data_IF_076447854559
#
_entry.id   IF_076447854559
#
_cell.length_a   1.000
_cell.length_b   1.000
_cell.length_c   1.000
_cell.angle_alpha   90.00
_cell.angle_beta   90.00
_cell.angle_gamma   90.00
#
_symmetry.space_group_name_H-M   'P 1'
#
loop_
_entity.id
_entity.type
_entity.pdbx_description
1 polymer ?
#
# COMPACT_ATOMS: atom_id res chain seq x y z
N UNK A 1 -2.42 -19.74 -13.33
CA UNK A 1 -1.71 -19.98 -11.93
C UNK A 1 -0.90 -18.77 -11.24
N UNK A 2 -0.78 -18.01 -10.40
CA UNK A 2 -0.04 -17.18 -10.43
C UNK A 2 1.25 -16.99 -10.05
N UNK A 3 1.82 -15.93 -10.93
CA UNK A 3 3.64 -16.11 -11.20
C UNK A 3 4.02 -14.96 -10.61
N UNK A 4 4.98 -15.18 -9.35
CA UNK A 4 5.43 -13.75 -9.17
C UNK A 4 6.62 -13.73 -9.70
N UNK A 5 7.06 -12.45 -9.84
CA UNK A 5 8.92 -11.98 -10.00
C UNK A 5 9.12 -11.54 -8.76
N UNK A 6 10.02 -12.82 -8.36
CA UNK A 6 10.45 -12.69 -6.76
C UNK A 6 12.27 -11.68 -7.12
N UNK A 7 12.04 -10.79 -6.11
CA UNK A 7 13.28 -9.83 -6.38
C UNK A 7 14.91 -10.69 -6.11
N UNK A 8 14.59 -11.78 -5.30
CA UNK A 8 15.99 -12.60 -4.91
C UNK A 8 16.05 -13.39 -5.72
N UNK A 9 15.32 -14.24 -6.89
CA UNK A 9 15.80 -14.76 -7.64
C UNK A 9 16.11 -14.11 -9.08
N UNK A 10 15.40 -12.53 -9.03
CA UNK A 10 15.32 -12.04 -10.61
C UNK A 10 14.21 -12.36 -11.30
N UNK A 11 13.52 -13.58 -11.19
CA UNK A 11 13.04 -14.06 -12.35
C UNK A 11 11.28 -14.56 -11.50
N UNK A 12 10.58 -14.42 -12.91
CA UNK A 12 8.77 -14.90 -12.68
C UNK A 12 9.10 -16.49 -12.17
N UNK A 13 8.38 -16.17 -10.95
CA UNK A 13 8.07 -17.91 -9.83
C UNK A 13 7.03 -17.98 -9.75
N UNK A 14 6.70 -19.77 -10.33
CA UNK A 14 5.26 -20.12 -9.70
C UNK A 14 5.25 -19.88 -7.94
N UNK A 15 4.14 -18.95 -8.17
CA UNK A 15 3.33 -18.58 -6.88
C UNK A 15 2.65 -19.97 -5.83
N UNK A 16 3.83 -20.79 -4.66
CA UNK A 16 2.82 -21.85 -4.26
C UNK A 16 3.05 -21.46 -2.88
N UNK A 17 2.13 -21.18 -1.92
CA UNK A 17 1.74 -20.66 -0.69
C UNK A 17 2.38 -21.79 0.24
N UNK A 18 2.83 -21.57 1.74
CA UNK A 18 3.23 -22.44 2.25
C UNK A 18 2.53 -23.27 2.88
N UNK A 19 1.02 -23.15 2.97
CA UNK A 19 -0.03 -23.55 3.73
C UNK A 19 -1.36 -23.17 2.14
N UNK A 20 -1.69 -24.75 1.81
CA UNK A 20 -2.54 -24.54 0.23
C UNK A 20 -3.89 -23.52 0.95
N UNK A 21 -3.97 -22.82 -0.30
CA UNK A 21 -5.38 -21.92 0.13
C UNK A 21 -4.53 -20.31 0.56
N UNK A 22 -3.98 -20.28 1.61
CA UNK A 22 -3.70 -19.27 2.42
C UNK A 22 -2.33 -18.49 2.25
N UNK A 23 -1.99 -17.24 2.80
CA UNK A 23 -1.25 -16.51 2.56
C UNK A 23 -0.47 -15.13 3.33
N UNK A 24 0.53 -15.52 3.94
CA UNK A 24 1.36 -14.73 5.26
C UNK A 24 1.98 -13.97 4.80
N UNK A 25 1.37 -12.60 4.53
CA UNK A 25 2.18 -11.42 3.32
C UNK A 25 2.80 -10.19 4.63
N UNK A 26 4.01 -10.09 4.59
CA UNK A 26 4.48 -8.63 5.24
C UNK A 26 4.42 -7.45 4.42
N UNK A 27 4.41 -6.58 4.87
CA UNK A 27 4.93 -5.28 4.25
C UNK A 27 5.52 -4.32 5.02
N UNK A 28 6.25 -3.97 5.27
CA UNK A 28 6.86 -2.81 5.65
C UNK A 28 6.03 -1.40 5.62
N UNK A 29 5.95 -1.04 6.55
CA UNK A 29 4.65 0.20 6.32
C UNK A 29 5.93 1.16 7.15
N UNK A 30 4.71 2.56 7.08
CA UNK A 30 5.75 3.83 7.71
C UNK A 30 6.58 4.27 8.89
N UNK A 31 7.25 5.17 9.17
CA UNK A 31 7.80 5.76 10.17
C UNK A 31 6.71 6.97 10.23
N UNK A 32 5.78 6.61 11.54
CA UNK A 32 4.68 7.78 11.59
C UNK A 32 5.07 8.97 12.55
N UNK A 33 6.39 9.99 11.42
CA UNK A 33 6.46 10.84 12.36
C UNK A 33 5.88 12.23 11.38
N UNK A 34 5.35 12.10 10.10
CA UNK A 34 5.17 12.82 9.24
C UNK A 34 3.78 12.08 8.24
N UNK A 35 2.83 13.06 7.80
CA UNK A 35 1.79 12.57 6.80
C UNK A 35 2.86 11.84 5.76
N UNK A 36 2.25 11.05 4.90
CA UNK A 36 3.01 9.91 4.22
C UNK A 36 3.00 11.05 2.86
N UNK A 37 4.00 10.73 2.21
CA UNK A 37 3.89 10.89 0.69
C UNK A 37 3.63 10.25 -0.43
N UNK A 38 3.20 10.56 -1.73
CA UNK A 38 2.26 9.51 -2.54
C UNK A 38 3.29 8.60 -3.15
N UNK A 39 4.73 8.79 -2.83
CA UNK A 39 5.57 7.67 -2.81
C UNK A 39 5.25 6.50 -1.77
N UNK A 40 5.24 6.88 -0.65
CA UNK A 40 4.53 5.69 0.27
C UNK A 40 2.86 5.10 0.25
N UNK A 41 2.31 6.10 -0.61
CA UNK A 41 0.93 5.39 -1.38
C UNK A 41 0.53 5.08 -2.25
N UNK A 42 1.96 4.84 -2.99
CA UNK A 42 1.89 4.01 -4.32
C UNK A 42 2.35 2.35 -3.67
N UNK A 43 3.30 2.49 -2.51
CA UNK A 43 3.44 1.25 -1.98
C UNK A 43 2.07 0.43 -1.44
N UNK A 44 1.60 1.46 -0.48
CA UNK A 44 0.24 1.01 0.05
C UNK A 44 -0.74 0.16 -0.77
N UNK A 45 -1.08 1.27 -1.97
CA UNK A 45 -2.01 0.76 -3.35
C UNK A 45 -1.39 0.00 -3.91
N UNK A 46 0.13 -0.12 -3.81
CA UNK A 46 0.79 -1.42 -5.14
C UNK A 46 -0.30 -2.73 -4.23
N UNK A 47 0.26 -2.88 -2.90
CA UNK A 47 0.00 -4.01 -2.18
C UNK A 47 -1.37 -4.42 -1.77
N UNK A 48 -2.34 -3.60 -1.94
CA UNK A 48 -3.90 -3.78 -1.30
C UNK A 48 -4.39 -3.90 -3.16
N UNK A 49 -3.42 -4.02 -3.94
CA UNK A 49 -4.37 -4.28 -5.23
C UNK A 49 -3.60 -5.90 -5.37
N UNK A 50 -2.29 -6.27 -5.01
CA UNK A 50 -1.73 -7.78 -5.01
C UNK A 50 -2.56 -8.41 -3.77
N UNK A 51 -3.36 -7.47 -2.62
CA UNK A 51 -4.01 -8.60 -1.76
C UNK A 51 -5.17 -9.38 -2.11
N UNK A 52 -6.21 -7.79 -3.09
CA UNK A 52 -7.34 -7.80 -3.47
C UNK A 52 -7.56 -8.81 -4.89
N UNK A 53 -6.56 -8.75 -5.57
CA UNK A 53 -6.07 -10.03 -6.48
C UNK A 53 -5.95 -11.75 -5.73
N UNK A 54 -5.04 -11.52 -5.01
CA UNK A 54 -4.98 -13.05 -4.13
C UNK A 54 -6.09 -13.65 -3.56
N UNK A 55 -7.00 -12.31 -2.85
CA UNK A 55 -8.37 -12.93 -2.25
C UNK A 55 -9.67 -13.57 -3.68
N UNK A 56 -9.65 -12.34 -4.55
CA UNK A 56 -10.19 -12.39 -5.68
C UNK A 56 -9.68 -14.07 -6.30
N UNK A 57 -8.75 -14.39 -6.84
CA UNK A 57 -8.11 -15.97 -6.22
C UNK A 57 -8.62 -16.95 -5.51
N UNK A 58 -9.09 -16.43 -4.12
CA UNK A 58 -9.60 -17.50 -3.48
C UNK A 58 -8.48 -17.99 -2.39
N UNK A 59 -7.19 -16.81 -2.28
CA UNK A 59 -6.91 -17.35 -1.18
C UNK A 59 -7.16 -16.32 0.18
N UNK A 60 -7.30 -17.10 1.25
CA UNK A 60 -7.29 -16.44 2.63
C UNK A 60 -5.83 -15.43 2.58
N UNK A 61 -5.90 -14.36 3.13
CA UNK A 61 -4.81 -13.21 2.77
C UNK A 61 -4.58 -12.74 4.27
N UNK A 62 -3.40 -13.14 5.08
CA UNK A 62 -3.39 -12.44 6.28
C UNK A 62 -1.78 -11.17 6.09
N UNK A 63 -2.42 -10.12 6.03
CA UNK A 63 -1.46 -8.72 5.57
C UNK A 63 -1.04 -8.42 6.65
N UNK A 64 0.06 -7.65 6.90
CA UNK A 64 0.47 -7.50 8.13
C UNK A 64 1.18 -6.02 8.06
N UNK A 65 1.26 -4.90 7.78
CA UNK A 65 1.68 -4.12 7.76
C UNK A 65 2.21 -3.13 9.19
N UNK A 66 3.26 -2.84 9.52
CA UNK A 66 3.50 -2.40 10.79
C UNK A 66 3.66 -0.73 10.67
N UNK A 67 3.48 -0.17 12.08
CA UNK A 67 3.91 1.26 12.17
C UNK A 67 5.60 1.49 13.27
N UNK A 68 6.55 1.99 12.07
CA UNK A 68 7.43 2.42 13.64
C UNK A 68 7.28 3.56 13.61
N UNK A 69 6.84 3.61 15.10
CA UNK A 69 6.68 4.35 15.69
C UNK A 69 7.76 4.89 17.04
N UNK A 70 8.81 4.05 16.88
CA UNK A 70 10.13 4.28 17.43
C UNK A 70 11.61 4.70 16.87
N UNK A 71 11.81 5.75 16.66
CA UNK A 71 13.19 6.03 15.26
C UNK A 71 13.25 7.62 16.00
N UNK A 72 14.62 8.08 14.92
CA UNK A 72 15.30 9.13 15.72
C UNK A 72 14.40 10.55 14.69
N UNK A 73 13.95 10.14 13.99
CA UNK A 73 12.97 11.08 13.25
C UNK A 73 12.29 11.48 14.27
N UNK A 74 11.05 10.57 14.66
CA UNK A 74 10.49 10.61 15.74
C UNK A 74 10.47 11.39 16.58
N UNK A 75 11.58 11.54 17.66
CA UNK A 75 12.22 11.87 18.39
C UNK A 75 12.40 13.30 18.26
N UNK A 76 13.10 13.59 17.22
CA UNK A 76 13.11 15.25 16.00
C UNK A 76 12.20 16.02 15.82
N UNK A 77 10.90 15.12 15.50
CA UNK A 77 9.97 15.59 14.93
C UNK A 77 9.19 16.21 16.37
N UNK A 78 9.01 15.51 17.36
CA UNK A 78 8.37 15.57 18.35
C UNK A 78 8.63 16.31 19.28
N UNK A 79 9.89 16.48 19.40
CA UNK A 79 10.74 17.66 20.03
C UNK A 79 10.04 19.03 19.71
N UNK A 80 10.31 19.27 18.34
CA UNK A 80 10.19 20.52 17.31
C UNK A 80 8.46 20.75 17.27
N UNK A 81 7.58 19.51 17.37
CA UNK A 81 6.41 19.85 17.66
C UNK A 81 5.56 20.05 19.20
N UNK A 82 6.50 19.84 20.18
CA UNK A 82 6.62 20.24 21.23
C UNK A 82 5.22 18.94 21.74
N UNK A 83 5.30 17.70 21.39
CA UNK A 83 4.83 16.87 21.65
C UNK A 83 5.92 15.77 22.09
N UNK A 84 5.12 14.48 22.84
CA UNK A 84 5.90 13.36 23.15
C UNK A 84 5.78 12.58 21.66
N UNK A 85 7.01 11.34 21.57
CA UNK A 85 7.11 10.67 20.77
C UNK A 85 5.92 9.77 20.82
N UNK A 86 5.36 9.38 21.45
CA UNK A 86 4.05 8.67 21.11
C UNK A 86 3.05 9.26 20.83
N UNK A 87 2.74 11.03 21.33
CA UNK A 87 1.16 11.53 20.52
C UNK A 87 1.71 12.25 19.58
N UNK A 88 2.59 12.41 18.73
CA UNK A 88 3.30 12.47 17.40
C UNK A 88 2.88 11.20 16.38
N UNK A 89 3.49 9.88 17.34
CA UNK A 89 3.29 8.86 16.60
C UNK A 89 1.36 8.45 16.63
N UNK A 90 1.15 8.88 17.22
CA UNK A 90 -0.94 8.53 17.49
C UNK A 90 -1.61 9.36 16.62
N UNK A 91 -1.03 10.74 16.63
CA UNK A 91 -1.32 11.68 15.47
C UNK A 91 -0.99 10.93 13.78
N UNK A 92 -0.23 10.87 13.36
CA UNK A 92 0.06 10.37 12.02
C UNK A 92 0.05 9.05 11.67
N UNK A 93 -0.28 8.45 13.11
CA UNK A 93 -1.15 6.96 12.58
C UNK A 93 -2.34 7.07 12.27
N UNK A 94 -3.34 7.99 12.80
CA UNK A 94 -4.66 8.57 12.80
C UNK A 94 -4.59 9.34 10.85
N UNK A 95 -3.85 10.18 10.90
CA UNK A 95 -3.67 10.34 9.81
C UNK A 95 -3.27 9.29 8.59
N UNK A 96 -2.24 8.69 8.71
CA UNK A 96 -2.11 7.50 7.72
C UNK A 96 -3.54 6.83 7.44
N UNK A 97 -4.43 6.24 8.56
CA UNK A 97 -5.78 5.46 8.11
C UNK A 97 -6.87 6.68 7.99
N UNK A 98 -6.72 7.74 7.79
CA UNK A 98 -7.72 8.61 7.08
C UNK A 98 -7.15 8.48 5.60
N UNK A 99 -5.93 9.27 5.51
CA UNK A 99 -5.11 9.30 4.04
C UNK A 99 -5.54 7.40 3.43
N UNK A 100 -5.04 6.71 4.17
CA UNK A 100 -5.44 5.24 3.00
C UNK A 100 -7.25 4.70 2.93
N UNK A 101 -7.69 5.46 3.87
CA UNK A 101 -9.59 4.92 3.80
C UNK A 101 -9.50 5.85 2.60
N UNK A 102 -9.52 7.19 2.55
CA UNK A 102 -9.54 7.70 1.45
C UNK A 102 -9.39 7.19 0.13
N UNK A 103 -7.88 6.85 0.05
CA UNK A 103 -7.63 5.64 -0.99
C UNK A 103 -8.36 4.82 -1.49
N UNK A 104 -9.14 3.85 -0.49
CA UNK A 104 -10.06 2.90 -0.50
C UNK A 104 -9.44 1.79 0.16
N UNK A 105 -8.35 2.08 0.54
CA UNK A 105 -7.51 0.79 0.80
C UNK A 105 -8.38 0.24 1.98
N UNK A 106 -8.22 -1.39 2.15
CA UNK A 106 -8.50 -2.31 3.02
C UNK A 106 -7.33 -2.33 4.01
N UNK A 107 -8.23 -2.21 5.33
CA UNK A 107 -7.48 -1.97 6.69
C UNK A 107 -6.66 -3.66 6.84
N UNK A 108 -4.89 -3.43 6.94
CA UNK A 108 -4.66 -4.64 7.23
C UNK A 108 -4.98 -5.51 8.19
N UNK A 109 -4.38 -6.77 8.31
CA UNK A 109 -5.32 -8.02 9.30
C UNK A 109 -4.71 -7.52 11.08
N UNK A 110 -3.56 -7.12 10.59
CA UNK A 110 -3.11 -5.77 12.28
C UNK A 110 -1.27 -5.17 11.32
N UNK A 111 -1.64 -4.03 12.11
CA UNK A 111 -0.70 -2.95 12.13
C UNK A 111 -0.19 -3.04 13.60
N UNK A 112 0.98 -3.95 13.79
CA UNK A 112 1.76 -3.98 14.95
C UNK A 112 2.73 -2.24 14.75
N UNK A 113 3.15 -2.25 16.45
CA UNK A 113 3.61 -1.35 16.74
C UNK A 113 5.27 -1.60 17.21
N UNK A 114 5.96 -0.67 17.09
CA UNK A 114 7.29 -1.11 17.35
C UNK A 114 7.62 -1.16 19.03
N UNK A 115 6.68 -0.29 19.91
CA UNK A 115 6.49 0.28 21.24
C UNK A 115 6.00 -0.79 21.70
N UNK A 116 5.25 -1.99 20.86
CA UNK A 116 4.12 -2.81 21.64
C UNK A 116 4.98 -3.99 21.86
N UNK A 117 6.38 -4.14 20.85
CA UNK A 117 6.95 -5.46 20.70
C UNK A 117 8.55 -5.07 21.40
N UNK A 118 8.73 -4.79 22.16
CA UNK A 118 10.20 -3.46 23.06
C UNK A 118 10.77 -5.34 23.38
N UNK A 119 9.66 -6.44 24.29
CA UNK A 119 9.97 -7.01 25.24
C UNK A 119 11.19 -8.47 23.93
N UNK A 120 9.77 -8.71 23.32
CA UNK A 120 10.73 -9.68 21.78
C UNK A 120 11.65 -9.18 21.25
N UNK A 121 11.91 -7.84 21.12
CA UNK A 121 13.05 -7.27 20.70
C UNK A 121 14.25 -7.58 21.04
N UNK A 122 14.73 -7.02 22.58
CA UNK A 122 15.31 -7.17 23.81
C UNK A 122 15.47 -8.97 23.57
N UNK A 123 14.87 -9.88 23.50
CA UNK A 123 14.79 -11.24 23.47
C UNK A 123 15.04 -11.77 22.39
N UNK A 124 15.20 -10.97 21.17
CA UNK A 124 15.74 -11.36 19.54
C UNK A 124 16.96 -11.10 19.41
N UNK A 125 17.53 -9.64 20.40
CA UNK A 125 18.88 -9.16 20.25
C UNK A 125 19.87 -10.18 20.65
N UNK A 126 18.98 -10.73 22.24
CA UNK A 126 19.58 -11.34 22.93
C UNK A 126 20.29 -12.94 22.52
N UNK A 127 19.32 -13.35 21.88
CA UNK A 127 19.46 -14.44 21.03
C UNK A 127 20.74 -14.42 20.19
N UNK A 128 20.68 -13.13 18.92
CA UNK A 128 21.69 -13.07 18.17
C UNK A 128 22.96 -13.03 19.00
N UNK A 129 23.13 -12.32 19.96
CA UNK A 129 24.43 -12.09 20.61
C UNK A 129 24.90 -13.46 21.16
N UNK A 130 24.40 -14.30 21.94
CA UNK A 130 24.08 -15.77 22.28
C UNK A 130 24.35 -16.57 21.11
N UNK A 131 24.55 -16.65 19.83
CA UNK A 131 24.23 -17.32 19.05
C UNK A 131 25.86 -16.48 18.75
N UNK A 132 26.49 -14.93 18.69
CA UNK A 132 27.94 -14.56 18.29
C UNK A 132 27.42 -14.05 17.06
N UNK A 133 26.21 -13.73 16.67
CA UNK A 133 25.90 -12.61 15.42
C UNK A 133 25.58 -11.42 15.40
N UNK A 134 25.75 -11.23 16.98
CA UNK A 134 25.29 -9.67 17.32
C UNK A 134 26.97 -9.38 18.70
N UNK A 135 27.06 -8.64 18.52
CA UNK A 135 27.99 -7.95 19.90
C UNK A 135 27.57 -6.66 20.19
N UNK A 136 28.71 -6.41 21.77
CA UNK A 136 28.13 -5.26 22.42
C UNK A 136 29.47 -4.08 22.11
N UNK A 137 29.10 -2.69 22.29
CA UNK A 137 30.07 -2.20 22.01
C UNK A 137 29.54 -1.11 22.66
N UNK A 138 30.23 -0.20 23.94
CA UNK A 138 29.58 0.79 24.77
C UNK A 138 28.19 1.27 24.54
N UNK A 139 27.70 0.11 24.85
CA UNK A 139 25.92 0.24 25.15
C UNK A 139 24.82 0.16 23.95
N UNK A 140 25.84 -0.24 22.94
CA UNK A 140 24.92 -0.16 21.55
C UNK A 140 24.81 -1.45 21.52
N UNK A 141 24.64 -2.44 20.42
CA UNK A 141 24.56 -3.94 19.96
C UNK A 141 24.51 -3.58 18.75
N UNK A 142 25.26 -4.19 18.14
CA UNK A 142 25.50 -4.85 16.25
C UNK A 142 25.55 -5.62 16.10
N UNK A 143 24.88 -5.95 14.89
CA UNK A 143 24.96 -7.28 13.84
C UNK A 143 26.31 -7.45 13.12
N UNK A 144 26.63 -8.51 13.27
CA UNK A 144 28.24 -9.18 13.03
C UNK A 144 27.89 -9.58 11.01
N UNK A 145 27.99 -8.65 10.15
CA UNK A 145 27.22 -8.68 8.91
C UNK A 145 28.38 -10.09 8.20
N UNK A 146 29.48 -10.29 8.80
CA UNK A 146 30.31 -10.99 7.89
C UNK A 146 29.89 -12.63 8.58
N UNK A 147 28.89 -12.51 9.15
CA UNK A 147 28.54 -14.21 9.76
C UNK A 147 27.24 -14.42 9.19
N UNK A 148 26.69 -13.37 8.19
CA UNK A 148 25.97 -13.94 7.67
C UNK A 148 25.76 -14.04 6.39
N UNK A 149 25.20 -15.29 6.09
CA UNK A 149 25.32 -16.62 4.49
C UNK A 149 24.75 -15.11 3.62
N UNK A 150 25.49 -14.91 2.57
CA UNK A 150 24.79 -14.38 1.36
C UNK A 150 24.20 -12.66 1.49
N UNK A 151 24.86 -12.25 2.69
CA UNK A 151 24.37 -11.00 2.73
C UNK A 151 24.40 -10.02 1.83
N UNK A 152 22.98 -9.20 1.33
CA UNK A 152 22.54 -8.30 0.53
C UNK A 152 22.39 -9.02 -0.69
N UNK A 153 22.22 -10.37 -0.84
CA UNK A 153 22.15 -11.02 -2.12
C UNK A 153 20.79 -10.37 -2.59
N UNK A 154 20.02 -10.54 -1.90
CA UNK A 154 18.45 -9.83 -2.27
C UNK A 154 18.58 -8.63 -3.00
N UNK A 155 19.35 -7.37 -2.52
CA UNK A 155 19.62 -6.30 -3.35
C UNK A 155 20.88 -6.18 -4.73
N UNK A 156 21.12 -7.52 -4.90
CA UNK A 156 22.61 -7.61 -5.63
C UNK A 156 23.97 -7.15 -5.47
N UNK A 157 23.82 -7.08 -4.05
CA UNK A 157 25.12 -6.60 -4.03
C UNK A 157 26.37 -7.78 -3.11
N UNK A 158 27.83 -7.79 -3.05
CA UNK A 158 28.44 -8.16 -2.64
C UNK A 158 29.12 -7.48 -1.17
N UNK A 159 29.61 -8.13 -0.68
CA UNK A 159 29.99 -7.72 0.56
C UNK A 159 31.13 -6.50 0.51
N UNK A 160 32.34 -6.80 -0.48
CA UNK A 160 33.12 -6.20 -1.28
C UNK A 160 32.80 -4.49 -1.67
N UNK A 161 31.31 -4.26 -2.32
CA UNK A 161 30.78 -3.45 -2.58
C UNK A 161 30.34 -2.44 -1.85
N UNK A 162 29.86 -3.15 -0.32
CA UNK A 162 29.53 -2.33 0.58
C UNK A 162 31.09 -1.64 1.73
N UNK A 163 32.02 -2.39 1.43
CA UNK A 163 33.25 -2.19 2.43
C UNK A 163 33.58 -0.83 1.58
N UNK A 164 33.68 -0.69 -0.01
CA UNK A 164 33.68 0.38 -0.53
C UNK A 164 33.05 1.55 -0.31
N UNK A 165 31.96 1.26 -0.18
CA UNK A 165 31.08 2.52 -0.23
C UNK A 165 30.99 2.82 1.19
N UNK A 166 31.67 1.85 2.03
CA UNK A 166 31.62 2.36 4.00
C UNK A 166 33.36 2.92 3.71
N UNK A 167 34.27 2.51 2.97
CA UNK A 167 35.41 3.43 3.21
C UNK A 167 35.31 5.04 3.18
N UNK A 168 35.84 5.71 3.81
CA UNK A 168 35.39 7.26 4.30
C UNK A 168 34.56 7.88 5.31
N UNK A 169 34.20 7.17 5.86
CA UNK A 169 32.99 7.42 7.03
C UNK A 169 33.94 7.25 8.66
N UNK A 170 33.94 8.40 9.08
CA UNK A 170 34.90 8.75 10.17
C UNK A 170 33.91 9.44 11.08
N UNK A 171 32.78 8.88 11.39
CA UNK A 171 31.96 9.36 12.80
C UNK A 171 32.44 8.09 13.60
N UNK A 172 31.98 8.48 14.92
CA UNK A 172 31.94 7.83 16.43
C UNK A 172 31.84 6.49 15.93
N UNK A 173 30.24 6.65 15.79
CA UNK A 173 29.71 5.41 15.05
C UNK A 173 30.35 4.21 14.90
N UNK A 174 31.22 4.31 13.46
CA UNK A 174 32.30 3.27 12.93
C UNK A 174 33.26 3.19 13.52
N UNK A 175 33.36 3.89 14.48
CA UNK A 175 35.03 3.65 15.81
C UNK A 175 34.13 2.48 16.59
N UNK A 176 32.88 2.56 16.59
CA UNK A 176 32.65 1.20 17.65
C UNK A 176 32.29 -0.13 17.07
N UNK A 177 31.96 -0.07 15.69
CA UNK A 177 31.91 -1.38 14.81
C UNK A 177 33.43 -1.86 15.18
N UNK A 178 32.90 -3.35 14.91
CA UNK A 178 34.21 -4.14 14.57
C UNK A 178 34.06 -4.70 12.77
N UNK A 179 33.73 -4.06 11.64
CA UNK A 179 33.64 -4.33 10.74
C UNK A 179 32.68 -2.61 10.20
N UNK A 180 33.07 -1.73 8.93
CA UNK A 180 32.17 -0.54 8.80
C UNK A 180 30.57 -1.12 7.98
N UNK A 181 30.44 -2.26 7.90
CA UNK A 181 29.32 -2.83 7.58
C UNK A 181 27.89 -3.40 8.41
N UNK A 182 28.95 -3.29 9.60
CA UNK A 182 27.81 -3.86 10.57
C UNK A 182 26.99 -2.59 10.66
N UNK A 183 25.30 -3.30 11.84
CA UNK A 183 24.41 -2.04 11.53
C UNK A 183 24.12 -2.58 13.21
N UNK A 184 23.81 -1.07 13.28
CA UNK A 184 22.64 -1.40 14.89
C UNK A 184 21.52 -1.95 15.08
N UNK A 185 21.29 -3.00 15.91
CA UNK A 185 20.36 -3.28 16.86
C UNK A 185 19.71 -2.71 17.86
N UNK A 186 20.75 -2.60 18.55
CA UNK A 186 19.82 -1.71 18.93
C UNK A 186 21.10 -0.44 19.56
N UNK A 187 20.33 0.60 20.17
CA UNK A 187 21.31 1.84 20.44
C UNK A 187 20.85 2.76 22.14
N UNK A 188 22.43 2.75 22.71
CA UNK A 188 22.11 3.58 23.71
C UNK A 188 21.35 4.73 23.62
N UNK A 189 20.38 4.78 24.50
CA UNK A 189 19.97 6.30 24.56
C UNK A 189 20.82 7.86 25.09
N UNK A 190 20.78 8.47 24.60
CA UNK A 190 21.52 9.82 25.15
C UNK A 190 20.30 10.67 25.85
N UNK A 191 20.83 10.94 27.15
CA UNK A 191 19.63 12.30 28.38
C UNK A 191 18.72 12.56 27.55
N UNK A 192 17.78 12.21 28.29
CA UNK A 192 16.58 12.82 28.07
C UNK A 192 15.71 12.57 26.72
N UNK A 193 16.27 11.41 25.80
CA UNK A 193 15.51 10.61 24.67
C UNK A 193 14.54 9.89 25.44
N UNK A 194 13.69 9.09 24.55
CA UNK A 194 12.66 7.91 24.85
C UNK A 194 13.69 6.71 24.96
N UNK A 195 13.20 5.92 25.88
CA UNK A 195 14.47 4.58 26.27
C UNK A 195 13.72 3.39 27.26
N UNK A 196 14.24 2.43 26.46
CA UNK A 196 13.72 1.28 27.31
C UNK A 196 14.81 0.88 28.06
N UNK A 197 14.68 -0.41 29.28
CA UNK A 197 15.71 -0.96 29.64
C UNK A 197 16.13 -2.40 29.27
N UNK A 198 17.66 -2.55 28.93
CA UNK A 198 17.74 -3.98 28.40
C UNK A 198 18.85 -4.39 28.88
N UNK A 199 19.37 -5.84 28.77
CA UNK A 199 20.74 -6.40 29.51
C UNK A 199 21.80 -4.87 28.87
N UNK A 200 22.03 -4.53 28.04
CA UNK A 200 23.07 -3.41 27.48
C UNK A 200 22.84 -2.08 27.72
N UNK A 201 21.98 -1.69 29.02
CA UNK A 201 21.14 -0.41 29.61
C UNK A 201 20.27 0.26 28.39
N UNK A 202 19.90 1.76 29.06
CA UNK A 202 18.98 2.15 28.67
C UNK A 202 19.12 2.68 26.89
N UNK A 203 18.39 1.92 26.23
CA UNK A 203 18.26 2.74 24.77
C UNK A 203 17.34 2.37 24.07
N UNK A 204 16.90 1.70 22.45
CA UNK A 204 15.90 1.41 21.97
C UNK A 204 16.65 0.59 20.58
N UNK A 205 16.01 0.54 19.73
CA UNK A 205 15.82 -0.72 18.60
C UNK A 205 16.94 0.15 17.40
N UNK A 206 17.40 -0.62 16.90
CA UNK A 206 17.44 -0.14 15.20
C UNK A 206 16.72 -0.38 14.75
N UNK A 207 16.50 0.48 13.12
CA UNK A 207 15.78 0.14 12.51
C UNK A 207 15.13 -1.30 11.88
N UNK A 208 16.05 -1.64 11.59
CA UNK A 208 15.58 -3.30 11.02
C UNK A 208 15.29 -4.42 12.08
N UNK A 209 15.68 -4.42 13.15
CA UNK A 209 15.09 -5.36 13.88
C UNK A 209 13.94 -5.49 14.36
N UNK A 210 12.90 -4.43 14.10
CA UNK A 210 11.73 -4.14 13.86
C UNK A 210 10.71 -5.06 13.30
N UNK A 211 11.07 -5.30 12.40
CA UNK A 211 10.40 -5.95 10.50
C UNK A 211 10.51 -7.54 10.84
N UNK A 212 11.90 -7.67 11.62
CA UNK A 212 12.20 -9.40 11.50
C UNK A 212 11.77 -9.53 12.80
N UNK A 213 11.11 -8.81 13.71
CA UNK A 213 11.08 -9.52 15.07
C UNK A 213 9.16 -9.70 15.05
N UNK A 214 8.54 -8.61 14.74
CA UNK A 214 7.05 -8.48 14.35
C UNK A 214 6.63 -9.69 13.43
N UNK A 215 7.77 -9.41 12.33
CA UNK A 215 6.72 -10.55 11.42
C UNK A 215 7.13 -11.82 11.84
N UNK A 216 8.07 -12.25 12.44
CA UNK A 216 8.19 -13.55 12.79
C UNK A 216 7.57 -14.14 14.29
N UNK A 217 6.99 -12.85 14.89
CA UNK A 217 6.34 -13.71 16.15
C UNK A 217 4.77 -13.09 15.59
N UNK A 218 4.38 -12.46 14.53
CA UNK A 218 3.04 -12.86 14.01
C UNK A 218 2.58 -13.97 13.37
N UNK A 219 3.73 -13.86 11.89
CA UNK A 219 3.60 -15.20 10.78
C UNK A 219 4.28 -16.05 10.88
N UNK A 220 5.56 -16.70 11.81
CA UNK A 220 6.21 -17.66 11.98
C UNK A 220 7.40 -17.17 11.08
N UNK A 221 8.69 -18.41 11.49
CA UNK A 221 9.56 -18.28 10.98
C UNK A 221 10.01 -18.29 9.54
N UNK A 222 9.59 -18.56 8.66
CA UNK A 222 8.97 -18.49 7.15
C UNK A 222 7.77 -18.12 6.61
N UNK A 223 7.63 -16.92 6.32
CA UNK A 223 6.44 -16.45 5.27
C UNK A 223 6.60 -16.21 3.72
N UNK A 224 5.19 -16.37 3.24
CA UNK A 224 4.98 -16.21 1.99
C UNK A 224 5.89 -15.04 1.24
N UNK A 225 4.85 -13.86 1.13
CA UNK A 225 5.17 -12.79 0.85
C UNK A 225 5.95 -12.04 1.46
N UNK A 226 6.81 -11.01 1.17
CA UNK A 226 7.76 -9.87 1.98
C UNK A 226 7.97 -8.49 0.84
N UNK A 227 6.96 -7.08 1.25
CA UNK A 227 6.93 -6.34 0.51
C UNK A 227 7.30 -5.33 0.43
N UNK A 228 7.93 -4.03 -0.02
CA UNK A 228 8.00 -2.78 0.10
C UNK A 228 8.42 -1.84 -0.62
N UNK A 229 9.12 -1.03 -1.04
CA UNK A 229 9.54 -0.07 -1.55
C UNK A 229 10.57 -0.52 -2.36
N UNK A 230 11.34 0.06 -3.53
CA UNK A 230 12.34 -0.76 -4.21
C UNK A 230 13.79 0.10 -3.10
N UNK A 231 13.84 1.10 -2.66
CA UNK A 231 14.50 1.32 -1.95
C UNK A 231 14.89 0.61 -0.54
N UNK A 232 13.93 -0.26 0.31
CA UNK A 232 13.46 -1.35 1.28
C UNK A 232 14.81 -2.29 0.66
N UNK A 233 15.10 -2.73 -0.47
CA UNK A 233 16.00 -4.06 -0.53
C UNK A 233 16.84 -3.74 0.12
N UNK A 234 17.92 -2.55 -0.14
CA UNK A 234 18.97 -2.40 0.66
C UNK A 234 18.65 -0.93 1.39
N UNK A 235 19.40 -1.08 2.85
CA UNK A 235 19.98 -2.33 3.22
C UNK A 235 18.84 -2.74 3.88
N UNK A 236 17.39 -2.55 4.09
CA UNK A 236 16.25 -2.53 5.00
C UNK A 236 16.14 -4.25 4.90
N UNK A 237 15.82 -4.71 3.94
CA UNK A 237 15.12 -6.08 4.10
C UNK A 237 16.07 -6.83 3.61
N UNK A 238 17.31 -6.45 2.92
CA UNK A 238 18.60 -7.66 3.05
C UNK A 238 19.30 -7.75 4.51
N UNK A 239 18.99 -6.66 6.09
CA UNK A 239 19.02 -6.66 7.08
C UNK A 239 18.26 -7.90 7.87
N UNK A 240 16.96 -7.67 7.56
CA UNK A 240 15.77 -8.08 8.04
C UNK A 240 16.41 -9.53 7.74
N UNK A 241 16.59 -10.48 6.75
CA UNK A 241 16.84 -11.43 6.60
C UNK A 241 17.87 -11.95 7.18
N UNK A 242 19.18 -11.45 7.20
CA UNK A 242 20.10 -11.46 8.11
C UNK A 242 19.75 -11.78 9.30
N UNK A 243 18.96 -10.59 10.08
CA UNK A 243 18.54 -10.99 11.77
C UNK A 243 17.58 -12.31 11.13
N UNK A 244 17.14 -12.03 10.35
CA UNK A 244 15.88 -13.66 10.92
C UNK A 244 16.45 -14.82 10.97
N UNK A 245 17.34 -14.57 9.81
CA UNK A 245 18.03 -15.92 9.23
C UNK A 245 19.06 -16.75 10.01
N UNK A 246 19.42 -15.63 10.65
CA UNK A 246 20.63 -15.77 11.81
C UNK A 246 19.55 -16.34 13.41
N UNK A 247 18.70 -15.57 13.90
CA UNK A 247 17.94 -15.90 14.87
C UNK A 247 17.46 -17.53 14.72
N UNK A 248 16.68 -17.80 13.80
CA UNK A 248 15.58 -19.07 13.12
C UNK A 248 16.46 -20.35 13.14
N UNK A 249 17.50 -19.61 12.01
CA UNK A 249 18.32 -21.18 11.27
C UNK A 249 17.35 -21.55 9.97
N UNK A 250 16.16 -20.25 9.36
CA UNK A 250 15.43 -21.27 8.66
C UNK A 250 15.70 -19.92 7.71
N UNK A 251 14.73 -20.21 6.08
CA UNK A 251 14.28 -19.29 5.38
C UNK A 251 13.56 -18.62 5.87
N UNK A 252 13.89 -17.21 5.57
CA UNK A 252 12.90 -16.35 6.12
C UNK A 252 11.47 -15.89 5.12
N UNK A 253 11.86 -15.46 4.09
CA UNK A 253 10.66 -15.35 3.23
C UNK A 253 10.97 -16.07 1.67
N UNK A 254 9.57 -16.61 1.08
CA UNK A 254 9.95 -17.48 -0.08
C UNK A 254 9.51 -16.36 -1.01
N UNK A 255 8.73 -15.49 -1.50
CA UNK A 255 8.51 -14.37 -2.69
C UNK A 255 9.09 -12.64 -1.76
N UNK A 256 9.58 -12.12 -2.69
CA UNK A 256 10.18 -10.54 -2.37
C UNK A 256 9.27 -10.28 -3.56
N UNK A 257 9.00 -9.05 -2.76
CA UNK A 257 8.15 -7.93 -4.02
C UNK A 257 8.85 -6.95 -3.47
N UNK A 258 9.02 -5.92 -4.47
CA UNK A 258 9.33 -4.81 -3.99
C UNK A 258 8.80 -3.75 -5.25
N UNK A 259 7.98 -2.10 -4.81
CA UNK A 259 7.45 -1.83 -5.84
C UNK A 259 7.80 -0.54 -6.38
N UNK A 260 8.14 -0.25 -8.05
CA UNK A 260 9.01 0.91 -8.41
C UNK A 260 9.17 2.24 -7.71
N UNK A 261 9.81 3.34 -7.93
CA UNK A 261 10.04 4.56 -7.23
C UNK A 261 8.59 5.85 -7.90
N UNK A 262 8.27 6.40 -7.31
CA UNK A 262 7.42 7.79 -7.87
C UNK A 262 8.51 8.60 -8.22
N UNK A 263 8.14 9.16 -9.03
CA UNK A 263 8.67 10.85 -9.64
C UNK A 263 7.67 11.95 -9.85
N UNK A 264 8.08 13.44 -9.87
CA UNK A 264 7.28 14.06 -9.84
C UNK A 264 7.76 14.70 -11.37
N UNK A 265 6.64 15.01 -12.41
CA UNK A 265 7.17 15.83 -13.10
C UNK A 265 8.38 15.79 -13.98
N UNK A 266 9.03 13.99 -13.73
CA UNK A 266 10.30 13.04 -14.29
C UNK A 266 11.17 13.49 -13.42
N UNK A 267 11.60 14.31 -12.25
CA UNK A 267 11.92 14.66 -11.29
C UNK A 267 12.00 13.39 -9.72
N UNK A 268 13.02 13.04 -9.64
CA UNK A 268 13.05 12.37 -8.43
C UNK A 268 12.01 13.52 -7.37
N UNK A 269 11.01 12.67 -6.43
CA UNK A 269 10.28 13.52 -5.51
C UNK A 269 11.54 13.52 -4.32
N UNK A 270 11.75 14.52 -3.54
CA UNK A 270 12.84 15.17 -2.45
C UNK A 270 12.23 16.76 -1.78
N UNK A 271 11.82 16.63 -0.58
CA UNK A 271 11.65 17.86 0.12
C UNK A 271 12.77 18.74 -0.03
N UNK A 272 13.88 18.47 -0.66
CA UNK A 272 14.87 19.54 -1.06
C UNK A 272 14.51 20.13 -2.32
N UNK A 273 13.93 19.67 -3.17
CA UNK A 273 13.73 20.18 -4.58
C UNK A 273 12.13 20.95 -4.90
N UNK A 274 11.36 20.84 -3.38
CA UNK A 274 10.37 20.94 -2.96
C UNK A 274 9.41 20.52 -4.17
N UNK A 275 9.40 19.67 -4.55
CA UNK A 275 8.44 19.02 -5.59
C UNK A 275 7.65 17.33 -4.80
N UNK A 276 8.02 17.83 -3.51
CA UNK A 276 7.06 16.70 -2.33
C UNK A 276 5.99 16.64 -2.25
N UNK A 277 4.97 15.84 -2.54
CA UNK A 277 3.65 16.02 -2.63
C UNK A 277 2.75 15.00 -1.50
N UNK A 278 2.52 15.19 -0.67
CA UNK A 278 2.10 14.43 0.30
C UNK A 278 0.34 13.63 -0.06
N UNK A 279 -0.17 12.91 0.36
CA UNK A 279 -1.38 11.90 0.04
C UNK A 279 -2.54 12.85 0.64
N UNK A 280 -2.08 13.32 1.62
CA UNK A 280 -3.47 14.34 2.64
C UNK A 280 -3.12 15.33 1.66
N UNK A 281 -2.37 16.23 1.02
CA UNK A 281 -2.62 17.18 0.33
C UNK A 281 -2.86 17.37 -0.95
N UNK A 282 -2.56 16.04 -1.30
CA UNK A 282 -3.38 15.45 -3.15
C UNK A 282 -4.91 15.48 -3.20
N UNK A 283 -5.08 14.83 -1.69
CA UNK A 283 -6.59 14.77 -1.44
C UNK A 283 -7.57 15.62 -1.20
N UNK A 284 -6.82 16.70 -0.87
CA UNK A 284 -7.40 17.78 -0.67
C UNK A 284 -8.12 18.55 -2.16
N UNK A 285 -7.37 18.49 -3.02
CA UNK A 285 -7.98 18.86 -4.72
C UNK A 285 -8.25 17.39 -5.54
N UNK A 286 -8.00 16.59 -5.17
CA UNK A 286 -8.09 14.86 -5.96
C UNK A 286 -9.02 13.84 -5.28
N UNK A 287 -10.02 13.49 -6.00
CA UNK A 287 -10.79 12.54 -5.18
C UNK A 287 -9.84 11.53 -4.90
N UNK A 288 -9.96 10.73 -4.06
CA UNK A 288 -9.72 9.44 -3.04
C UNK A 288 -9.40 8.23 -4.56
N UNK A 289 -10.92 8.22 -5.21
CA UNK A 289 -10.74 7.39 -6.49
C UNK A 289 -10.26 7.46 -7.27
N UNK A 290 -10.25 8.58 -7.93
CA UNK A 290 -9.17 8.98 -9.24
C UNK A 290 -7.30 8.91 -8.45
N UNK A 291 -6.95 9.25 -7.50
CA UNK A 291 -5.97 9.01 -7.02
C UNK A 291 -5.61 7.57 -7.01
N UNK A 292 -6.32 6.66 -6.25
CA UNK A 292 -6.40 5.53 -6.28
C UNK A 292 -6.11 4.59 -7.62
N UNK A 293 -6.73 4.89 -8.60
CA UNK A 293 -7.40 4.51 -9.57
C UNK A 293 -5.63 4.71 -10.54
N UNK A 294 -5.55 6.09 -10.72
CA UNK A 294 -4.41 6.31 -10.82
C UNK A 294 -2.53 5.38 -10.42
N UNK A 295 -2.84 5.32 -9.33
CA UNK A 295 -2.06 4.49 -8.29
C UNK A 295 -2.13 3.00 -8.68
N UNK A 296 -3.23 2.32 -8.95
CA UNK A 296 -3.78 1.47 -8.85
C UNK A 296 -2.92 0.55 -10.52
N UNK A 297 -3.24 1.37 -11.50
CA UNK A 297 -3.49 0.92 -13.27
C UNK A 297 -1.98 0.65 -14.06
N UNK A 298 -1.27 1.31 -13.18
CA UNK A 298 0.39 0.81 -13.77
C UNK A 298 1.11 -0.17 -12.85
N UNK A 299 1.59 -0.89 -13.30
CA UNK A 299 2.67 -2.19 -12.80
C UNK A 299 3.53 -1.90 -11.64
N UNK A 300 2.87 -2.44 -11.05
CA UNK A 300 3.95 -2.17 -9.34
C UNK A 300 5.32 -2.18 -9.34
N UNK A 301 6.36 -2.52 -9.83
CA UNK A 301 7.60 -2.87 -10.43
C UNK A 301 8.17 -1.46 -11.02
N UNK A 302 7.38 -1.36 -12.17
CA UNK A 302 7.99 0.08 -13.03
C UNK A 302 7.82 1.49 -11.99
N UNK A 303 8.98 2.11 -12.21
CA UNK A 303 8.70 3.59 -11.93
C UNK A 303 7.06 4.54 -12.40
N UNK A 304 6.62 5.15 -11.73
CA UNK A 304 5.67 5.89 -11.86
C UNK A 304 5.56 7.47 -11.59
N UNK A 305 5.06 8.11 -12.72
CA UNK A 305 5.28 9.61 -12.93
C UNK A 305 4.44 10.00 -12.12
N UNK A 306 4.17 11.14 -11.64
CA UNK A 306 3.11 12.03 -10.98
C UNK A 306 2.71 13.08 -11.41
N UNK A 307 2.00 13.54 -12.63
CA UNK A 307 1.49 15.05 -13.25
C UNK A 307 0.18 15.00 -13.12
N UNK A 308 -0.13 16.37 -13.47
CA UNK A 308 -1.52 16.85 -13.54
C UNK A 308 -2.23 16.23 -14.66
N UNK A 309 -1.34 15.72 -15.80
CA UNK A 309 -1.61 14.95 -17.11
C UNK A 309 -2.18 14.18 -16.96
N UNK A 310 -1.37 12.81 -16.06
CA UNK A 310 -1.84 11.45 -15.42
C UNK A 310 -2.40 11.66 -15.04
N UNK A 311 -3.03 12.62 -13.51
CA UNK A 311 -4.47 12.29 -12.87
C UNK A 311 -5.53 12.63 -13.79
N UNK A 312 -5.77 13.77 -14.44
CA UNK A 312 -6.48 14.34 -15.79
C UNK A 312 -6.72 12.85 -16.30
N UNK A 313 -6.12 12.17 -16.91
CA UNK A 313 -6.22 10.85 -17.58
C UNK A 313 -6.85 10.07 -16.87
N UNK A 314 -6.43 9.54 -15.70
CA UNK A 314 -6.80 9.02 -14.38
C UNK A 314 -8.34 8.89 -14.09
N UNK A 315 -8.59 10.55 -14.31
CA UNK A 315 -9.92 10.95 -14.01
C UNK A 315 -10.86 10.36 -15.23
N UNK A 316 -10.69 10.83 -16.23
CA UNK A 316 -11.38 10.44 -17.71
C UNK A 316 -11.62 8.98 -17.61
N UNK A 317 -10.58 8.25 -17.51
CA UNK A 317 -10.57 6.45 -17.62
C UNK A 317 -11.70 6.13 -16.42
N UNK A 318 -11.42 6.34 -15.41
CA UNK A 318 -12.20 6.38 -14.17
C UNK A 318 -13.74 6.35 -14.61
N UNK A 319 -14.18 7.91 -14.73
CA UNK A 319 -15.61 8.45 -15.68
C UNK A 319 -16.10 7.33 -16.50
N UNK A 320 -15.37 7.14 -16.97
CA UNK A 320 -15.50 5.70 -18.64
C UNK A 320 -16.18 4.84 -17.96
N UNK A 321 -15.26 3.99 -16.99
CA UNK A 321 -15.81 2.79 -16.45
C UNK A 321 -17.38 2.95 -15.36
N UNK A 322 -17.24 4.61 -14.84
CA UNK A 322 -18.39 4.82 -13.77
C UNK A 322 -19.33 4.73 -14.82
N UNK A 323 -19.33 5.23 -15.76
CA UNK A 323 -20.88 5.45 -16.74
C UNK A 323 -21.22 3.78 -17.66
N UNK A 324 -20.07 3.08 -17.88
CA UNK A 324 -20.07 2.04 -18.21
C UNK A 324 -21.10 0.98 -17.16
N UNK A 325 -20.45 1.26 -16.03
CA UNK A 325 -21.10 0.68 -14.63
C UNK A 325 -22.59 0.83 -14.80
N UNK A 326 -22.92 2.44 -14.87
CA UNK A 326 -24.41 2.76 -14.64
C UNK A 326 -25.44 2.74 -15.81
N UNK A 327 -24.93 1.83 -17.28
CA UNK A 327 -25.59 1.41 -17.85
C UNK A 327 -27.05 0.74 -17.66
N UNK A 328 -27.89 0.95 -18.64
CA UNK A 328 -29.15 0.00 -18.51
C UNK A 328 -28.82 -1.45 -19.05
N UNK A 329 -29.94 -2.13 -18.11
CA UNK A 329 -29.66 -3.71 -18.38
C UNK A 329 -30.32 -3.81 -19.94
N UNK A 330 -29.42 -5.03 -20.94
CA UNK A 330 -30.46 -5.77 -22.06
C UNK A 330 -30.48 -6.89 -21.57
N UNK A 331 -32.19 -6.92 -22.42
CA UNK A 331 -32.52 -8.61 -22.31
C UNK A 331 -31.33 -9.72 -22.63
N UNK A 332 -30.11 -9.63 -23.14
CA UNK A 332 -29.28 -11.04 -23.88
C UNK A 332 -28.20 -10.44 -23.55
N UNK A 333 -27.17 -10.99 -23.12
CA UNK A 333 -25.71 -10.96 -22.97
C UNK A 333 -24.97 -12.41 -24.16
N UNK A 334 -23.89 -12.31 -24.40
CA UNK A 334 -22.96 -13.37 -24.67
C UNK A 334 -22.24 -13.62 -23.42
N UNK A 335 -22.64 -14.76 -23.05
CA UNK A 335 -21.56 -15.39 -22.01
C UNK A 335 -20.56 -15.82 -22.19
N UNK A 336 -20.57 -16.57 -23.18
CA UNK A 336 -19.36 -16.88 -23.96
C UNK A 336 -17.99 -16.16 -23.57
N UNK A 337 -18.75 -14.96 -24.78
CA UNK A 337 -17.49 -13.68 -24.67
C UNK A 337 -17.02 -12.91 -23.28
N UNK A 338 -18.09 -12.82 -22.60
CA UNK A 338 -17.74 -12.43 -21.23
C UNK A 338 -16.84 -13.29 -20.26
N UNK A 339 -17.34 -14.97 -20.71
CA UNK A 339 -16.13 -15.88 -19.74
C UNK A 339 -14.77 -15.44 -20.23
N UNK A 340 -14.62 -15.51 -22.25
CA UNK A 340 -13.10 -15.53 -22.93
C UNK A 340 -13.01 -14.13 -22.09
N UNK A 341 -13.48 -12.50 -21.89
CA UNK A 341 -12.85 -11.83 -21.43
C UNK A 341 -12.63 -12.05 -19.65
N UNK A 342 -12.66 -12.27 -19.14
CA UNK A 342 -12.56 -12.90 -17.51
C UNK A 342 -11.23 -13.68 -17.62
N UNK A 343 -11.18 -14.80 -18.45
CA UNK A 343 -10.02 -15.76 -18.33
C UNK A 343 -8.80 -14.90 -18.82
N UNK A 344 -9.04 -14.29 -20.09
CA UNK A 344 -7.93 -12.83 -20.05
C UNK A 344 -7.63 -12.18 -19.17
N UNK A 345 -8.41 -11.14 -18.48
CA UNK A 345 -7.74 -11.27 -17.40
C UNK A 345 -7.33 -11.68 -16.60
N UNK A 346 -7.45 -12.80 -16.01
CA UNK A 346 -7.31 -13.57 -15.01
C UNK A 346 -5.93 -14.05 -15.55
N UNK A 347 -5.63 -14.06 -16.40
CA UNK A 347 -3.64 -14.94 -17.58
C UNK A 347 -3.16 -13.86 -17.01
N UNK A 348 -3.48 -12.60 -17.66
CA UNK A 348 -2.64 -11.12 -17.53
C UNK A 348 -2.15 -10.71 -16.12
N UNK A 349 -2.90 -10.86 -14.81
CA UNK A 349 -3.14 -10.64 -13.55
C UNK A 349 -2.29 -11.88 -13.23
N UNK A 350 -2.41 -12.88 -13.45
CA UNK A 350 -1.42 -14.18 -13.27
C UNK A 350 -0.15 -14.04 -13.73
N UNK A 351 0.24 -13.19 -14.36
CA UNK A 351 1.49 -12.48 -14.60
C UNK A 351 1.60 -11.19 -13.78
N UNK A 352 2.50 -12.02 -12.79
CA UNK A 352 3.07 -10.76 -11.78
C UNK A 352 2.12 -9.45 -11.06
N UNK A 353 0.76 -9.48 -11.33
CA UNK A 353 -0.22 -8.73 -10.91
C UNK A 353 -0.13 -7.50 -11.84
N UNK A 354 0.15 -8.19 -13.04
CA UNK A 354 0.14 -7.09 -14.36
C UNK A 354 -0.93 -6.20 -14.41
N UNK A 355 -1.43 -5.13 -13.49
CA UNK A 355 -2.54 -4.31 -13.74
C UNK A 355 -2.64 -3.27 -15.07
N UNK A 356 -1.32 -3.10 -15.71
CA UNK A 356 -1.04 -2.12 -16.84
C UNK A 356 -1.71 -2.94 -17.78
N UNK A 357 -1.82 -4.46 -18.15
CA UNK A 357 -2.12 -5.03 -19.17
C UNK A 357 -4.27 -5.31 -18.81
N UNK A 358 -4.18 -5.60 -17.27
CA UNK A 358 -5.48 -6.21 -16.70
C UNK A 358 -6.52 -4.84 -16.56
N UNK A 359 -6.13 -3.77 -16.51
CA UNK A 359 -6.99 -2.40 -17.15
C UNK A 359 -6.93 -2.73 -18.55
N UNK A 360 -6.47 -2.72 -19.30
CA UNK A 360 -6.66 -2.87 -20.66
C UNK A 360 -7.75 -4.00 -20.87
N UNK A 361 -7.72 -5.17 -20.59
CA UNK A 361 -8.64 -5.83 -20.70
C UNK A 361 -10.44 -5.62 -19.98
N UNK A 362 -9.89 -4.64 -18.88
CA UNK A 362 -11.01 -4.08 -18.35
C UNK A 362 -11.77 -2.92 -19.22
N UNK A 363 -11.20 -2.13 -20.06
CA UNK A 363 -11.65 -1.42 -20.84
C UNK A 363 -11.91 -2.66 -21.92
N UNK A 364 -11.73 -3.01 -22.43
CA UNK A 364 -12.22 -3.88 -23.97
C UNK A 364 -13.58 -4.63 -22.88
N UNK A 365 -13.44 -5.19 -21.42
CA UNK A 365 -14.87 -5.49 -20.94
C UNK A 365 -15.62 -4.41 -21.29
N UNK A 366 -15.43 -3.08 -20.82
CA UNK A 366 -16.27 -2.07 -21.33
C UNK A 366 -16.96 -2.07 -22.18
N UNK A 367 -16.16 -1.53 -23.41
CA UNK A 367 -16.33 -1.56 -24.62
C UNK A 367 -17.44 -2.91 -25.14
N UNK A 368 -17.14 -4.10 -24.38
CA UNK A 368 -18.01 -4.87 -24.98
C UNK A 368 -19.52 -4.52 -24.36
N UNK A 369 -19.45 -4.74 -22.82
CA UNK A 369 -20.57 -3.99 -22.16
C UNK A 369 -21.09 -3.04 -22.78
N UNK A 370 -20.76 -1.71 -22.91
CA UNK A 370 -21.51 -0.41 -23.88
C UNK A 370 -21.85 -0.83 -25.51
N UNK A 371 -21.56 -1.94 -26.00
CA UNK A 371 -22.65 -2.75 -26.83
C UNK A 371 -23.85 -3.31 -27.19
N UNK A 372 -24.03 -3.07 -25.42
CA UNK A 372 -25.63 -3.57 -25.31
C UNK A 372 -25.54 -5.12 -24.92
N UNK A 373 -24.16 -5.43 -23.88
CA UNK A 373 -24.20 -6.89 -23.63
C UNK A 373 -24.48 -6.92 -22.01
N UNK A 374 -25.36 -6.08 -21.15
CA UNK A 374 -25.66 -5.66 -20.15
C UNK A 374 -26.38 -5.84 -18.91
N UNK A 375 -26.25 -6.89 -17.90
CA UNK A 375 -26.91 -8.14 -17.14
C UNK A 375 -26.62 -7.24 -16.10
N UNK A 376 -27.45 -7.67 -14.72
CA UNK A 376 -26.97 -8.01 -13.25
C UNK A 376 -25.56 -8.77 -13.07
N UNK A 377 -25.73 -10.01 -13.85
CA UNK A 377 -24.47 -10.93 -13.72
C UNK A 377 -22.83 -9.86 -14.21
N UNK A 378 -22.96 -9.26 -15.25
CA UNK A 378 -22.56 -9.06 -15.53
C UNK A 378 -21.70 -7.63 -14.74
N UNK A 379 -23.32 -6.97 -14.43
CA UNK A 379 -22.91 -5.67 -13.28
C UNK A 379 -21.95 -6.47 -12.37
N UNK A 380 -22.54 -7.25 -11.58
CA UNK A 380 -21.89 -7.53 -9.93
C UNK A 380 -20.60 -8.06 -10.43
N UNK A 381 -20.08 -8.42 -11.16
CA UNK A 381 -18.98 -9.01 -11.87
C UNK A 381 -17.70 -8.10 -11.94
N UNK A 382 -18.23 -7.08 -12.97
CA UNK A 382 -17.26 -5.46 -12.99
C UNK A 382 -17.27 -5.20 -12.03
N UNK A 383 -17.98 -4.89 -10.94
CA UNK A 383 -17.75 -4.27 -9.74
C UNK A 383 -16.91 -5.53 -8.95
N UNK A 384 -17.18 -6.41 -9.16
CA UNK A 384 -15.98 -7.44 -8.54
C UNK A 384 -14.41 -7.01 -9.00
N UNK A 385 -14.53 -7.38 -10.18
CA UNK A 385 -12.74 -6.83 -11.25
C UNK A 385 -12.45 -5.56 -10.49
N UNK A 386 -13.24 -4.06 -10.71
CA UNK A 386 -12.94 -2.92 -10.11
C UNK A 386 -12.54 -3.00 -8.96
N UNK A 387 -13.28 -3.42 -8.08
CA UNK A 387 -13.05 -3.39 -6.70
C UNK A 387 -11.47 -4.24 -6.52
N UNK A 388 -10.93 -4.64 -7.35
CA UNK A 388 -9.24 -4.86 -7.43
C UNK A 388 -8.31 -4.11 -7.38
N UNK A 389 -8.63 -3.01 -7.70
CA UNK A 389 -8.09 -1.61 -8.51
C UNK A 389 -8.49 -0.89 -7.10
N UNK A 390 -8.99 -0.98 -6.41
CA UNK A 390 -9.79 -0.17 -5.62
C UNK A 390 -11.10 0.78 -5.71
N UNK A 391 -11.77 0.45 -6.92
CA UNK A 391 -12.76 1.55 -7.12
C UNK A 391 -14.13 0.93 -6.26
N UNK A 392 -14.70 1.38 -5.68
CA UNK A 392 -16.14 1.53 -5.54
C UNK A 392 -17.31 2.21 -6.07
N UNK A 393 -18.55 1.19 -6.66
CA UNK A 393 -19.34 1.80 -6.79
C UNK A 393 -20.16 2.22 -5.53
N UNK A 394 -20.42 3.36 -5.07
CA UNK A 394 -21.36 3.18 -3.83
C UNK A 394 -22.55 3.39 -4.62
N UNK A 395 -23.37 2.75 -4.31
CA UNK A 395 -25.11 2.96 -5.20
C UNK A 395 -25.44 4.18 -4.38
N UNK A 396 -24.97 5.41 -4.91
CA UNK A 396 -25.97 6.16 -3.54
C UNK A 396 -27.35 6.30 -3.39
N UNK A 397 -27.37 5.34 -2.41
CA UNK A 397 -29.14 5.48 -1.57
C UNK A 397 -29.57 7.52 -1.76
N UNK A 398 -30.48 7.27 -2.56
CA UNK A 398 -31.01 8.79 -2.34
C UNK A 398 -31.46 8.72 -0.95
N UNK A 399 -30.76 9.41 0.02
CA UNK A 399 -31.97 9.96 0.78
C UNK A 399 -33.29 9.49 0.44
N UNK A 400 -34.76 9.61 1.53
CA UNK A 400 -35.78 9.14 1.10
C UNK A 400 -36.40 10.64 0.72
N UNK A 401 -36.13 11.40 1.72
CA UNK A 401 -36.01 12.97 0.68
C UNK A 401 -35.89 13.64 -0.67
N UNK A 402 -34.41 13.21 -0.79
CA UNK A 402 -34.33 13.62 -2.22
C UNK A 402 -35.07 12.49 -3.14
N UNK A 403 -35.41 11.38 -3.13
CA UNK A 403 -36.36 10.01 -4.00
C UNK A 403 -37.58 10.80 -3.79
N UNK A 404 -38.15 11.15 -2.74
CA UNK A 404 -39.54 12.20 -2.74
C UNK A 404 -39.68 13.59 -3.33
N UNK A 405 -38.63 14.03 -3.23
CA UNK A 405 -38.72 15.41 -3.94
C UNK A 405 -38.43 15.22 -5.53
N UNK A 406 -37.69 13.93 -6.03
CA UNK A 406 -38.21 14.15 -7.24
C UNK A 406 -39.11 13.29 -8.05
N UNK A 407 -40.09 12.04 -6.95
CA UNK A 407 -41.57 12.04 -7.46
C UNK A 407 -42.30 13.08 -7.49
N UNK A 408 -42.38 14.14 -6.31
CA UNK A 408 -42.96 15.19 -6.14
C UNK A 408 -42.86 16.40 -7.49
N UNK A 409 -41.80 15.98 -8.14
CA UNK A 409 -41.29 16.60 -9.62
C UNK A 409 -41.71 16.08 -10.69
N UNK A 410 -42.02 14.64 -10.62
CA UNK A 410 -42.19 13.85 -11.62
C UNK A 410 -44.18 14.62 -11.68
N UNK A 411 -44.63 14.08 -10.68
CA UNK A 411 -45.93 14.43 -10.43
C UNK A 411 -46.43 15.80 -11.17
N UNK A 412 -45.62 16.70 -10.36
CA UNK A 412 -45.55 18.19 -10.82
C UNK A 412 -45.42 18.56 -12.34
N UNK A 413 -44.67 17.87 -12.86
CA UNK A 413 -44.54 17.59 -14.59
C UNK A 413 -45.99 17.10 -15.49
N UNK A 414 -46.44 16.16 -14.63
CA UNK A 414 -47.36 15.21 -15.69
C UNK A 414 -49.05 15.92 -15.07
N UNK A 415 -48.87 16.86 -14.12
CA UNK A 415 -49.96 17.98 -13.68
C UNK A 415 -49.63 19.13 -14.40
N UNK A 416 -48.83 19.59 -15.00
CA UNK A 416 -48.33 20.22 -15.85
C UNK A 416 -47.81 21.76 -15.09
N UNK A 417 -47.71 21.38 -13.76
CA UNK A 417 -47.22 22.71 -13.03
C UNK A 417 -45.48 22.44 -12.83
N UNK A 418 -45.33 23.77 -14.16
CA UNK A 418 -43.71 23.60 -14.52
C UNK A 418 -42.88 24.26 -13.56
N UNK A 419 -43.39 25.34 -12.51
CA UNK A 419 -43.34 26.36 -11.50
C UNK A 419 -43.08 25.69 -10.69
N UNK A 420 -43.79 24.86 -10.10
CA UNK A 420 -43.24 23.94 -9.29
C UNK A 420 -42.25 22.44 -9.66
N UNK A 421 -42.25 22.46 -10.59
CA UNK A 421 -41.26 21.57 -10.75
C UNK A 421 -39.48 22.25 -11.19
N UNK A 422 -39.64 23.03 -12.03
CA UNK A 422 -38.69 24.16 -11.79
C UNK A 422 -38.01 24.23 -10.64
N UNK A 423 -38.83 24.72 -9.89
CA UNK A 423 -38.17 24.83 -8.14
C UNK A 423 -37.81 24.15 -7.52
N UNK A 424 -38.16 22.58 -7.89
CA UNK A 424 -37.98 21.39 -7.08
C UNK A 424 -36.60 20.83 -7.58
N UNK A 425 -36.84 21.09 -9.05
CA UNK A 425 -35.29 21.25 -9.54
C UNK A 425 -34.12 21.91 -9.16
N UNK A 426 -34.24 23.18 -9.15
CA UNK A 426 -33.23 23.80 -8.63
C UNK A 426 -33.00 23.75 -7.28
N UNK A 427 -33.52 23.14 -6.09
CA UNK A 427 -33.13 23.26 -4.69
C UNK A 427 -32.47 21.57 -4.60
N UNK A 428 -32.75 20.88 -5.71
CA UNK A 428 -31.93 19.23 -6.04
C UNK A 428 -30.40 19.51 -6.71
N UNK A 429 -30.66 20.67 -7.48
CA UNK A 429 -29.55 21.38 -8.05
C UNK A 429 -28.29 21.91 -6.91
N UNK A 430 -28.87 22.66 -5.99
CA UNK A 430 -28.40 23.19 -4.84
C UNK A 430 -27.60 22.44 -3.26
N UNK A 431 -28.41 21.12 -4.26
CA UNK A 431 -28.11 20.24 -2.99
C UNK A 431 -26.64 19.15 -3.90
N UNK A 432 -26.12 19.53 -5.16
CA UNK A 432 -25.45 19.05 -6.03
C UNK A 432 -25.90 18.00 -6.72
N UNK A 433 -27.68 18.13 -6.97
CA UNK A 433 -28.27 16.80 -7.96
C UNK A 433 -28.51 17.53 -8.93
N UNK A 434 -27.97 16.94 -10.29
CA UNK A 434 -28.55 17.05 -10.98
C UNK A 434 -29.34 16.03 -12.15
N UNK A 435 -30.78 16.25 -12.70
CA UNK A 435 -31.53 16.02 -13.22
C UNK A 435 -31.49 15.68 -14.50
N UNK A 436 -31.57 14.64 -15.80
CA UNK A 436 -32.03 14.40 -16.60
C UNK A 436 -33.13 13.58 -17.24
N UNK A 437 -33.52 14.19 -17.64
CA UNK A 437 -34.82 13.74 -17.96
C UNK A 437 -34.77 12.83 -19.57
N UNK A 438 -34.80 11.38 -19.97
CA UNK A 438 -34.91 10.60 -20.37
C UNK A 438 -36.44 10.36 -20.99
N UNK A 439 -36.10 8.92 -21.96
CA UNK A 439 -37.26 8.38 -22.37
C UNK A 439 -38.04 7.52 -21.49
N UNK A 440 -36.84 6.76 -20.87
CA UNK A 440 -37.42 5.94 -20.01
C UNK A 440 -37.08 6.49 -18.61
N UNK A 441 -37.67 7.49 -18.34
CA UNK A 441 -37.44 7.81 -16.98
C UNK A 441 -36.54 9.25 -16.24
N UNK A 442 -36.80 9.39 -15.44
CA UNK A 442 -35.91 10.65 -14.83
C UNK A 442 -34.52 9.76 -14.76
N UNK A 443 -33.34 10.23 -14.50
CA UNK A 443 -31.60 9.45 -14.29
C UNK A 443 -31.20 10.90 -13.50
N UNK A 444 -30.63 10.93 -12.69
CA UNK A 444 -29.53 11.75 -11.63
C UNK A 444 -28.55 11.33 -11.40
N UNK A 445 -27.55 12.71 -11.07
CA UNK A 445 -26.02 12.62 -10.70
C UNK A 445 -26.29 13.77 -9.99
N UNK A 446 -25.08 13.24 -8.81
CA UNK A 446 -24.01 14.15 -7.67
C UNK A 446 -23.22 14.53 -8.50
N UNK A 447 -22.94 15.93 -7.84
CA UNK A 447 -21.47 16.36 -8.04
C UNK A 447 -20.53 16.40 -6.90
#
# INVERSE_FOLDING_TARGET
MIRIYDTMTRSLRDFRPIEEGKVKMYVCGPTVYNYIHVGNGRSVVAFDTIRRYLEYRGYEVTYISNFTDVDDKIIKAAAKASMTPKELSDKFIAAFKEDTAALGVKPATENPRVIDYMDEIIAFIAALVQKGFAYESEGDVYFRVEKASHYAKLANKTLADLEVGASGRTDEETARKENPVDFALWKSAKTGEVSWKSPWGNGRPGWHIECSVMATEILGHTIDIHGGGADLEFPHHSNEIAQSEAKTGQKFVNYWMHNGFVNVDNEKMSKSLGNFVTVHDALKTVDGQILRFFLATQHYRRPLNFTDKALHDAETNLKYLKNTYEQPFTSTVDEAEFAALLEKFQEVMDEDFNTANGITIVFEMARWINSGNYNQAVKDKLAEILQIFGVIFVEEVLEAEIEKLIEERQEARAKKDFAKADRIRDDLAAQGIKLLDTKDGVRWSRD
#
